data_IF_311113022711
#
_entry.id   IF_311113022711
#
_cell.length_a   1.000
_cell.length_b   1.000
_cell.length_c   1.000
_cell.angle_alpha   90.00
_cell.angle_beta   90.00
_cell.angle_gamma   90.00
#
_symmetry.space_group_name_H-M   'P 1'
#
loop_
_entity.id
_entity.type
_entity.pdbx_description
1 polymer ?
#
# COMPACT_ATOMS: atom_id res chain seq x y z
N UNK A 1 5.70 22.99 0.84
CA UNK A 1 5.20 23.15 -0.42
C UNK A 1 4.58 22.15 -1.05
N UNK A 2 5.16 21.09 -1.24
CA UNK A 2 4.24 19.82 -1.47
C UNK A 2 3.08 19.29 -0.61
N UNK A 3 3.38 19.06 0.80
CA UNK A 3 2.18 18.77 1.51
C UNK A 3 1.48 19.91 1.37
N UNK A 4 1.46 21.33 1.49
CA UNK A 4 0.15 22.05 1.39
C UNK A 4 -0.57 22.15 0.36
N UNK A 5 -0.02 22.15 -1.11
CA UNK A 5 -0.69 21.71 -2.28
C UNK A 5 -1.32 20.60 -1.87
N UNK A 6 -0.89 19.21 -1.58
CA UNK A 6 -1.61 17.94 -1.60
C UNK A 6 -2.86 17.90 -0.51
N UNK A 7 -2.79 18.58 0.45
CA UNK A 7 -3.65 18.72 1.35
C UNK A 7 -4.78 19.20 1.12
N UNK A 8 -4.44 21.01 0.52
CA UNK A 8 -5.60 21.64 -0.22
C UNK A 8 -6.01 20.86 -1.17
N UNK A 9 -5.62 19.86 -1.88
CA UNK A 9 -6.10 19.28 -3.08
C UNK A 9 -7.55 18.57 -2.67
N UNK A 10 -6.83 17.45 -1.47
CA UNK A 10 -6.98 16.77 -1.16
C UNK A 10 -8.92 16.77 -0.05
N UNK A 11 -8.50 17.89 0.76
CA UNK A 11 -9.43 17.93 1.52
C UNK A 11 -10.26 18.76 0.84
N UNK A 12 -9.49 20.30 0.54
CA UNK A 12 -10.79 21.44 0.03
C UNK A 12 -11.21 21.07 -1.47
N UNK A 13 -10.64 20.46 -2.37
CA UNK A 13 -10.74 20.68 -3.59
C UNK A 13 -11.77 18.85 -3.66
N UNK A 14 -11.10 18.12 -3.51
CA UNK A 14 -11.70 16.40 -3.86
C UNK A 14 -13.00 15.97 -2.05
N UNK A 15 -13.14 17.08 -1.53
CA UNK A 15 -13.36 16.41 0.28
C UNK A 15 -13.24 15.60 0.60
N UNK A 16 -12.27 14.94 0.79
CA UNK A 16 -11.63 13.75 1.34
C UNK A 16 -11.23 14.14 2.83
N UNK A 17 -11.42 13.00 3.24
CA UNK A 17 -11.01 12.92 5.38
C UNK A 17 -10.32 12.28 5.01
N UNK A 18 -9.45 12.01 6.36
CA UNK A 18 -8.51 11.23 6.96
C UNK A 18 -8.63 10.67 8.13
N UNK A 19 -8.32 9.80 8.66
CA UNK A 19 -8.43 8.94 10.07
C UNK A 19 -7.00 7.90 9.85
N UNK A 20 -5.89 8.54 10.81
CA UNK A 20 -4.71 8.49 10.81
C UNK A 20 -4.32 8.57 11.99
N UNK A 21 -4.16 7.14 12.80
CA UNK A 21 -3.52 6.99 14.65
C UNK A 21 -2.23 6.32 14.52
N UNK A 22 -2.36 5.30 13.77
CA UNK A 22 -0.74 4.80 13.61
C UNK A 22 0.76 5.47 13.10
N UNK A 23 1.30 5.16 14.30
CA UNK A 23 2.45 5.87 14.05
C UNK A 23 3.55 5.84 13.05
N UNK A 24 4.45 6.71 12.56
CA UNK A 24 4.69 6.68 11.63
C UNK A 24 6.49 6.14 11.29
N UNK A 25 6.62 5.08 11.00
CA UNK A 25 7.70 4.01 11.26
C UNK A 25 8.91 4.93 10.74
N UNK A 26 9.87 4.56 10.20
CA UNK A 26 11.34 4.67 8.97
C UNK A 26 10.70 3.76 8.41
N UNK A 27 10.29 2.35 8.55
CA UNK A 27 10.18 1.27 7.78
C UNK A 27 8.75 0.55 7.98
N UNK A 28 7.62 0.66 7.31
CA UNK A 28 7.05 -0.18 7.07
C UNK A 28 6.40 -0.63 5.58
N UNK A 29 5.21 -1.91 5.52
CA UNK A 29 4.71 -1.99 4.54
C UNK A 29 3.07 -1.39 4.49
N UNK A 30 2.26 -0.93 3.79
CA UNK A 30 1.14 -0.55 3.44
C UNK A 30 0.46 -1.76 3.08
N UNK A 31 -0.29 -2.63 3.54
CA UNK A 31 -1.41 -2.96 2.90
C UNK A 31 -2.79 -2.08 2.31
N UNK A 32 -2.88 -2.06 1.05
CA UNK A 32 -4.00 -1.21 0.89
C UNK A 32 -5.07 -1.76 0.44
N UNK A 33 -6.30 -1.30 0.31
CA UNK A 33 -7.60 -1.93 0.07
C UNK A 33 -8.62 -1.02 0.59
N UNK A 34 -9.88 -1.08 -0.21
CA UNK A 34 -10.59 -1.41 -1.83
C UNK A 34 -9.47 -1.25 -2.87
N UNK A 35 -9.08 -2.14 -3.70
CA UNK A 35 -7.86 -1.31 -5.33
C UNK A 35 -9.41 -1.90 -6.11
N UNK A 36 -10.23 -0.79 -6.64
CA UNK A 36 -11.13 -0.88 -7.75
C UNK A 36 -11.24 -0.09 -8.83
N UNK A 37 -10.20 0.84 -8.94
CA UNK A 37 -9.56 1.45 -9.58
C UNK A 37 -8.31 1.91 -9.46
N UNK A 38 -7.40 2.88 -10.91
CA UNK A 38 -6.40 3.15 -10.91
C UNK A 38 -6.74 4.53 -10.17
N UNK A 39 -7.70 5.24 -9.91
CA UNK A 39 -7.66 6.66 -8.99
C UNK A 39 -7.29 5.97 -7.54
N UNK A 40 -7.26 4.98 -7.43
CA UNK A 40 -7.16 4.27 -5.78
C UNK A 40 -5.61 5.06 -6.13
N UNK A 41 -4.65 4.79 -6.57
CA UNK A 41 -2.87 4.95 -6.87
C UNK A 41 -3.25 6.79 -6.58
N UNK A 42 -3.50 7.52 -7.37
CA UNK A 42 -4.00 8.61 -6.99
C UNK A 42 -4.26 9.23 -6.06
N UNK A 43 -4.86 8.94 -5.53
CA UNK A 43 -5.71 9.44 -4.09
C UNK A 43 -5.21 9.05 -2.78
N UNK A 44 -4.52 7.62 -3.18
CA UNK A 44 -3.64 7.33 -2.04
C UNK A 44 -2.24 8.06 -1.91
N UNK A 45 -1.86 8.22 -3.05
CA UNK A 45 -0.53 9.32 -3.49
C UNK A 45 -0.94 10.49 -2.62
N UNK A 46 -2.07 11.37 -2.88
CA UNK A 46 -2.14 12.64 -2.59
C UNK A 46 -2.48 12.58 -1.21
N UNK A 47 -3.12 11.50 -0.61
CA UNK A 47 -3.40 11.42 0.97
C UNK A 47 -1.99 11.27 1.87
N UNK A 48 -1.25 10.35 1.11
CA UNK A 48 0.17 10.48 1.64
C UNK A 48 1.23 12.21 1.94
N UNK A 49 0.40 12.59 0.78
CA UNK A 49 1.46 13.48 0.27
C UNK A 49 0.45 14.92 1.38
N UNK A 50 -0.89 14.87 1.92
CA UNK A 50 -1.43 15.51 2.20
C UNK A 50 -1.33 15.18 4.18
N UNK A 51 -1.02 14.10 4.29
CA UNK A 51 -0.76 13.89 5.78
C UNK A 51 1.27 14.11 6.01
N UNK A 52 2.04 14.22 5.27
CA UNK A 52 3.19 14.34 4.82
C UNK A 52 4.06 13.24 4.93
N UNK A 53 3.49 12.43 4.51
CA UNK A 53 4.30 10.62 4.89
C UNK A 53 4.93 10.69 3.54
N UNK A 54 5.74 9.64 3.24
CA UNK A 54 6.17 9.08 1.89
C UNK A 54 5.90 7.46 1.88
N UNK A 55 5.30 7.46 0.51
CA UNK A 55 4.87 5.77 0.12
C UNK A 55 5.88 5.52 -0.99
N UNK A 56 6.13 4.58 -1.50
CA UNK A 56 7.07 3.37 -2.19
C UNK A 56 5.79 2.75 -3.08
N UNK A 57 6.52 2.38 -4.07
CA UNK A 57 5.87 1.11 -5.16
C UNK A 57 6.79 0.39 -5.76
N UNK A 58 6.59 -1.04 -6.25
CA UNK A 58 7.52 -1.64 -6.97
C UNK A 58 6.77 -1.22 -8.56
N UNK A 59 8.22 -1.06 -9.34
CA UNK A 59 7.95 -0.80 -10.71
C UNK A 59 8.64 -1.72 -11.56
N UNK A 60 9.10 -2.01 -12.65
CA UNK A 60 9.97 -3.05 -13.43
C UNK A 60 11.10 -2.12 -13.78
N UNK A 61 12.37 -2.36 -13.27
CA UNK A 61 13.82 -2.30 -13.42
C UNK A 61 13.81 -1.71 -14.94
N UNK A 62 13.38 -2.08 -15.86
CA UNK A 62 13.29 -1.17 -17.34
C UNK A 62 12.75 -0.16 -17.22
N UNK A 63 12.05 0.17 -16.36
CA UNK A 63 11.50 1.85 -16.25
C UNK A 63 13.02 2.63 -16.07
N UNK A 64 13.88 2.14 -15.47
CA UNK A 64 14.60 3.12 -14.36
C UNK A 64 16.01 3.37 -15.20
N UNK A 65 15.59 3.87 -16.72
CA UNK A 65 16.24 4.54 -17.88
C UNK A 65 16.77 5.82 -17.50
N UNK A 66 17.16 6.38 -18.12
CA UNK A 66 17.65 7.65 -18.35
C UNK A 66 16.64 8.29 -19.73
N UNK A 67 15.97 9.31 -19.32
CA UNK A 67 15.10 10.54 -18.19
C UNK A 67 14.65 9.64 -17.40
N UNK A 68 14.13 8.80 -17.59
CA UNK A 68 13.03 8.57 -16.66
C UNK A 68 13.09 7.88 -14.86
N UNK A 69 14.30 7.06 -15.16
CA UNK A 69 14.90 6.36 -13.76
C UNK A 69 14.90 7.28 -12.66
N UNK A 70 15.75 8.92 -12.66
CA UNK A 70 15.49 9.61 -11.75
C UNK A 70 14.49 9.87 -11.29
N UNK A 71 13.29 10.37 -12.20
CA UNK A 71 11.93 11.09 -11.78
C UNK A 71 10.99 9.36 -11.11
N UNK A 72 11.18 8.87 -11.43
CA UNK A 72 10.54 7.47 -10.92
C UNK A 72 11.09 7.43 -9.30
N UNK A 73 12.24 7.05 -9.07
CA UNK A 73 13.30 7.27 -7.78
C UNK A 73 12.63 8.33 -7.29
N UNK A 74 12.45 9.57 -7.61
CA UNK A 74 12.07 11.00 -6.88
C UNK A 74 10.33 10.67 -6.71
N UNK A 75 9.74 9.52 -7.29
CA UNK A 75 8.50 9.33 -7.05
C UNK A 75 8.27 8.19 -5.60
N UNK A 76 9.57 7.51 -5.46
CA UNK A 76 9.42 6.43 -4.55
C UNK A 76 9.29 5.06 -5.28
N UNK A 77 9.39 5.05 -6.49
CA UNK A 77 9.63 4.01 -7.73
C UNK A 77 11.13 2.81 -7.07
N UNK A 78 10.07 1.61 -6.59
CA UNK A 78 11.30 0.92 -5.76
C UNK A 78 11.97 -0.26 -7.43
N UNK A 79 12.55 -0.16 -7.51
CA UNK A 79 13.36 -0.90 -9.01
C UNK A 79 13.23 -2.23 -8.77
N UNK A 80 12.62 -3.38 -9.34
CA UNK A 80 11.99 -4.68 -9.55
C UNK A 80 13.04 -5.52 -10.65
N UNK A 81 13.78 -6.56 -10.32
CA UNK A 81 13.56 -7.38 -11.00
C UNK A 81 12.94 -8.37 -11.40
N UNK A 82 11.98 -8.39 -12.63
CA UNK A 82 10.87 -10.31 -12.06
C UNK A 82 11.94 -10.91 -13.49
N UNK A 83 12.99 -10.56 -13.96
CA UNK A 83 13.11 -11.94 -14.90
C UNK A 83 14.68 -12.45 -13.63
N UNK A 84 15.04 -12.01 -12.62
CA UNK A 84 15.60 -12.95 -11.63
C UNK A 84 15.11 -14.46 -11.07
N UNK A 85 15.33 -15.08 -10.99
CA UNK A 85 15.16 -16.39 -10.25
C UNK A 85 15.37 -16.18 -8.52
N UNK A 86 15.74 -15.19 -8.44
CA UNK A 86 15.63 -14.73 -6.99
C UNK A 86 13.99 -13.91 -6.76
N UNK A 87 13.00 -14.77 -5.70
CA UNK A 87 11.57 -14.01 -5.72
C UNK A 87 11.79 -12.54 -5.43
N UNK A 88 10.47 -12.15 -6.06
CA UNK A 88 10.26 -10.24 -5.51
C UNK A 88 10.21 -10.36 -4.69
N UNK A 89 10.08 -11.37 -3.06
CA UNK A 89 10.09 -11.35 -1.82
C UNK A 89 11.43 -10.99 -1.69
N UNK A 90 12.01 -11.33 -1.93
CA UNK A 90 13.60 -11.66 -1.46
C UNK A 90 14.32 -10.46 -1.74
N UNK A 91 14.01 -9.60 -2.68
CA UNK A 91 14.36 -9.13 -2.80
C UNK A 91 13.82 -7.58 -2.37
N UNK A 92 12.29 -7.24 -1.83
CA UNK A 92 12.29 -6.51 -1.43
C UNK A 92 12.76 -6.85 0.40
N UNK A 93 13.27 -7.93 1.25
CA UNK A 93 13.34 -8.14 1.74
C UNK A 93 14.87 -7.29 1.94
N UNK A 94 15.53 -7.87 0.66
CA UNK A 94 16.79 -7.02 1.00
C UNK A 94 17.33 -5.42 1.08
N UNK A 95 16.10 -4.89 0.39
CA UNK A 95 16.07 -3.45 -0.08
C UNK A 95 15.74 -2.78 1.33
N UNK A 96 14.48 -3.21 2.00
CA UNK A 96 14.01 -3.13 3.32
C UNK A 96 15.14 -3.23 4.28
N UNK A 97 15.99 -4.06 4.53
CA UNK A 97 16.92 -4.35 5.40
C UNK A 97 18.26 -3.47 5.55
N UNK A 98 18.62 -3.60 4.12
CA UNK A 98 19.34 -1.98 3.53
C UNK A 98 19.52 -0.77 3.42
N UNK A 99 18.55 -0.06 3.42
CA UNK A 99 17.06 0.87 3.85
C UNK A 99 16.85 1.80 4.92
N UNK A 100 17.66 2.51 4.89
CA UNK A 100 17.01 3.64 6.49
C UNK A 100 15.71 3.93 6.31
N UNK A 101 15.28 4.28 5.87
CA UNK A 101 13.63 4.52 5.05
C UNK A 101 13.08 3.44 3.98
N UNK A 102 12.15 2.88 4.53
CA UNK A 102 11.39 2.00 3.32
C UNK A 102 10.04 1.99 3.78
N UNK A 103 9.14 2.59 2.57
CA UNK A 103 7.85 2.87 2.67
C UNK A 103 7.32 1.91 1.47
N UNK A 104 6.23 1.23 1.47
CA UNK A 104 5.89 -0.13 0.21
C UNK A 104 4.64 -0.32 0.69
N UNK A 105 3.78 0.79 -0.43
CA UNK A 105 2.62 0.34 -0.60
C UNK A 105 1.63 -1.10 -1.56
N UNK A 106 1.31 -1.87 -1.39
CA UNK A 106 0.97 -2.76 -2.09
C UNK A 106 -0.29 -3.41 -1.64
N UNK A 107 -1.23 -3.50 -2.94
CA UNK A 107 -2.50 -4.00 -2.86
C UNK A 107 -3.11 -5.56 -2.89
N UNK A 108 -3.55 -6.09 -1.83
CA UNK A 108 -3.11 -7.42 -1.77
C UNK A 108 -4.20 -8.43 -2.68
N UNK A 109 -5.11 -7.29 -2.98
CA UNK A 109 -6.05 -7.93 -4.52
C UNK A 109 -5.42 -8.62 -5.62
N UNK A 110 -4.35 -7.85 -6.06
CA UNK A 110 -3.34 -7.53 -6.96
C UNK A 110 -3.72 -7.56 -8.59
N UNK A 111 -5.26 -7.27 -8.27
CA UNK A 111 -6.27 -6.70 -9.72
C UNK A 111 -7.06 -6.11 -9.02
N UNK A 112 -7.80 -4.99 -9.97
CA UNK A 112 -8.99 -3.88 -10.04
C UNK A 112 -10.40 -4.33 -10.06
N UNK A 113 -10.34 -6.14 -10.34
CA UNK A 113 -11.74 -7.01 -10.19
C UNK A 113 -11.61 -8.08 -9.19
N UNK A 114 -12.68 -7.85 -8.81
CA UNK A 114 -13.20 -8.80 -7.44
C UNK A 114 -12.18 -9.80 -7.63
N UNK A 115 -11.18 -10.32 -6.37
CA UNK A 115 -10.37 -11.77 -6.26
C UNK A 115 -10.66 -12.14 -4.67
N UNK A 116 -11.10 -13.38 -4.57
CA UNK A 116 -11.11 -13.46 -3.08
C UNK A 116 -9.83 -13.85 -3.07
N UNK A 117 -8.54 -14.33 -3.68
CA UNK A 117 -7.34 -14.76 -3.08
C UNK A 117 -5.95 -14.24 -3.63
N UNK A 118 -6.57 -13.19 -2.68
CA UNK A 118 -5.45 -12.39 -1.68
C UNK A 118 -3.69 -12.59 -2.08
N UNK A 119 -2.72 -12.09 -2.52
CA UNK A 119 -1.57 -12.02 -2.79
C UNK A 119 -0.94 -12.15 -1.48
N UNK A 120 -0.19 -12.86 -0.99
CA UNK A 120 0.37 -13.22 0.42
C UNK A 120 1.90 -12.21 0.48
N UNK A 121 2.25 -11.94 -0.57
CA UNK A 121 3.59 -11.32 -1.15
C UNK A 121 4.23 -9.89 -0.18
N UNK A 122 2.93 -9.09 0.14
CA UNK A 122 3.45 -8.03 1.40
C UNK A 122 3.64 -8.54 2.83
N UNK A 123 3.08 -9.98 3.08
CA UNK A 123 3.06 -10.14 4.11
C UNK A 123 4.69 -10.67 4.47
N UNK A 124 4.65 -11.84 3.45
CA UNK A 124 6.19 -12.30 3.41
C UNK A 124 7.35 -11.56 3.43
N UNK A 125 6.99 -10.20 2.72
CA UNK A 125 8.01 -9.14 2.82
C UNK A 125 8.29 -8.24 4.19
N UNK A 126 7.15 -8.05 4.97
CA UNK A 126 6.93 -7.87 6.00
C UNK A 126 7.94 -8.62 7.22
N UNK A 127 7.46 -10.09 7.31
CA UNK A 127 7.75 -10.98 8.35
C UNK A 127 9.55 -11.17 7.71
N UNK A 128 9.77 -10.86 6.89
CA UNK A 128 10.80 -11.61 6.11
C UNK A 128 12.09 -10.01 7.01
N UNK A 129 11.64 -9.13 6.79
CA UNK A 129 12.27 -7.73 6.89
C UNK A 129 11.74 -7.06 8.77
N UNK A 130 10.84 -8.11 9.26
CA UNK A 130 10.74 -7.40 10.41
C UNK A 130 10.41 -6.32 10.50
N UNK A 131 9.34 -5.95 9.33
CA UNK A 131 8.70 -4.66 9.33
C UNK A 131 6.76 -4.69 9.53
N UNK A 132 6.41 -3.81 10.26
CA UNK A 132 5.05 -3.51 10.28
C UNK A 132 4.57 -3.01 9.52
N UNK A 133 2.91 -3.96 9.04
CA UNK A 133 1.83 -4.14 7.71
C UNK A 133 0.94 -2.88 8.54
N UNK A 134 1.08 -1.73 7.97
CA UNK A 134 -0.18 -0.62 8.29
C UNK A 134 -1.32 -1.06 7.49
N UNK A 135 -2.85 -1.35 7.71
CA UNK A 135 -4.08 -1.52 6.79
C UNK A 135 -4.48 -0.27 6.47
N UNK A 136 -4.23 0.42 5.16
CA UNK A 136 -4.72 1.31 4.73
C UNK A 136 -6.09 1.69 4.16
N UNK A 137 -7.40 1.85 4.50
CA UNK A 137 -8.89 1.86 3.80
C UNK A 137 -8.83 3.01 3.24
N UNK A 138 -9.79 2.62 1.54
CA UNK A 138 -9.75 4.01 0.41
C UNK A 138 -11.51 3.25 0.74
N UNK A 139 -12.36 4.50 1.87
CA UNK A 139 -13.63 4.38 1.77
C UNK A 139 -14.47 5.49 0.50
N UNK A 140 -14.58 4.90 -0.46
CA UNK A 140 -14.81 6.32 -1.22
C UNK A 140 -16.51 6.93 -0.70
N UNK A 141 -17.10 6.20 -0.56
CA UNK A 141 -18.83 6.06 -0.18
C UNK A 141 -18.75 7.42 1.14
N UNK A 142 -17.81 7.33 1.99
CA UNK A 142 -17.35 8.16 2.93
C UNK A 142 -16.45 9.56 2.71
N UNK A 143 -15.81 9.23 1.28
CA UNK A 143 -14.81 9.88 1.28
C UNK A 143 -12.98 9.69 1.86
N UNK A 144 -13.41 8.54 2.91
CA UNK A 144 -12.03 8.91 4.01
C UNK A 144 -11.32 7.80 3.71
N UNK A 145 -9.86 8.36 3.78
CA UNK A 145 -8.78 7.28 3.96
C UNK A 145 -8.59 6.94 5.30
N UNK A 146 -8.42 5.89 5.79
CA UNK A 146 -8.36 4.97 7.47
C UNK A 146 -6.79 4.33 7.22
N UNK A 147 -6.19 4.85 8.29
CA UNK A 147 -4.89 3.99 8.75
C UNK A 147 -4.77 3.99 10.06
N UNK A 148 -5.77 3.41 11.16
CA UNK A 148 -5.80 3.02 12.29
C UNK A 148 -5.39 1.59 12.67
N UNK A 149 -5.24 0.77 12.09
CA UNK A 149 -4.69 -0.49 12.49
C UNK A 149 -3.30 -1.31 11.95
N UNK A 150 -2.41 -1.57 12.75
CA UNK A 150 -1.34 -2.22 12.59
C UNK A 150 -1.00 -3.96 12.66
N UNK A 151 -0.55 -4.56 11.86
CA UNK A 151 -0.66 -5.93 12.13
C UNK A 151 1.23 -6.58 12.33
N UNK A 152 1.55 -7.02 13.15
CA UNK A 152 2.67 -7.25 13.63
C UNK A 152 2.65 -8.48 12.91
N UNK A 153 3.40 -9.50 11.53
CA UNK A 153 3.66 -10.80 10.84
C UNK A 153 3.91 -11.59 12.52
N UNK A 154 2.71 -12.62 12.52
CA UNK A 154 2.95 -13.29 13.90
C UNK A 154 3.85 -14.45 13.58
N UNK A 155 3.80 -14.93 12.34
CA UNK A 155 4.25 -16.48 12.00
C UNK A 155 3.09 -17.40 11.29
N UNK A 156 1.84 -17.21 11.93
CA UNK A 156 0.47 -17.72 11.54
C UNK A 156 -0.29 -16.80 10.28
N UNK A 157 0.33 -16.88 9.13
CA UNK A 157 -0.42 -16.50 8.41
C UNK A 157 -2.17 -16.71 7.82
N UNK A 158 -2.65 -17.74 8.42
CA UNK A 158 -3.59 -17.72 8.06
C UNK A 158 -4.78 -17.16 9.03
N UNK A 159 -3.95 -17.14 10.11
CA UNK A 159 -4.96 -16.22 11.55
C UNK A 159 -4.89 -14.48 11.15
N UNK A 160 -3.06 -13.99 10.74
CA UNK A 160 -3.46 -12.89 10.82
C UNK A 160 -3.93 -11.91 8.94
N UNK A 161 -3.93 -13.20 7.96
CA UNK A 161 -4.74 -13.18 6.91
C UNK A 161 -6.39 -12.95 7.33
N UNK A 162 -6.66 -13.42 7.77
CA UNK A 162 -8.32 -13.64 8.48
C UNK A 162 -8.46 -12.21 8.92
N UNK A 163 -7.98 -12.08 10.00
CA UNK A 163 -7.48 -10.45 10.96
C UNK A 163 -7.22 -9.21 9.39
N UNK A 164 -6.45 -9.24 8.45
CA UNK A 164 -6.38 -8.06 7.64
C UNK A 164 -7.92 -8.37 6.49
N UNK A 165 -8.05 -9.41 6.25
CA UNK A 165 -9.24 -8.97 5.39
C UNK A 165 -10.99 -9.15 6.05
N UNK A 166 -10.78 -9.34 7.48
CA UNK A 166 -11.70 -9.13 8.12
C UNK A 166 -11.94 -7.13 8.33
N UNK A 167 -10.95 -6.38 8.34
CA UNK A 167 -10.68 -5.25 8.84
C UNK A 167 -11.40 -4.25 7.05
N UNK A 168 -11.14 -5.34 6.29
CA UNK A 168 -11.08 -4.34 5.00
C UNK A 168 -12.70 -4.76 4.60
N UNK A 169 -14.05 -4.90 5.61
CA UNK A 169 -14.85 -6.00 5.19
C UNK A 169 -16.18 -4.43 5.01
N UNK A 170 -16.31 -4.07 5.39
CA UNK A 170 -16.83 -2.76 6.01
C UNK A 170 -16.18 -1.42 5.13
N UNK A 171 -15.38 -1.38 4.28
CA UNK A 171 -14.91 -0.45 3.34
C UNK A 171 -15.01 -0.32 2.33
N UNK A 172 -15.97 0.58 1.25
CA UNK A 172 -16.10 0.92 -0.07
C UNK A 172 -15.59 1.11 -0.97
N UNK A 173 -14.86 0.37 -1.99
CA UNK A 173 -14.24 0.52 -3.27
C UNK A 173 -14.72 1.78 -4.07
N UNK A 174 -14.41 2.10 -5.06
CA UNK A 174 -15.25 3.18 -5.74
C UNK A 174 -15.88 2.39 -6.43
N UNK A 175 -15.73 1.22 -7.70
CA UNK A 175 -16.73 0.39 -7.60
C UNK A 175 -16.89 -0.84 -7.01
N UNK A 176 -17.77 -1.06 -5.83
CA UNK A 176 -17.62 -1.51 -4.68
C UNK A 176 -18.16 -2.84 -4.95
N UNK A 177 -18.82 -3.20 -5.93
CA UNK A 177 -19.24 -4.88 -6.77
C UNK A 177 -17.52 -5.51 -7.15
N UNK A 178 -16.23 -4.94 -7.30
CA UNK A 178 -15.00 -5.07 -7.48
C UNK A 178 -14.33 -5.58 -6.33
N UNK A 179 -14.83 -5.58 -5.12
CA UNK A 179 -14.19 -5.46 -4.46
C UNK A 179 -14.73 -6.81 -3.32
N UNK A 180 -13.83 -7.62 -2.94
CA UNK A 180 -14.06 -8.89 -2.19
C UNK A 180 -13.22 -9.44 -1.18
N UNK A 181 -13.51 -10.05 -0.15
CA UNK A 181 -12.19 -10.73 1.13
C UNK A 181 -12.37 -11.78 1.09
N UNK A 182 -13.40 -12.53 0.25
CA UNK A 182 -13.79 -14.18 0.00
C UNK A 182 -14.32 -14.80 1.12
N UNK A 183 -14.18 -16.03 1.24
CA UNK A 183 -15.26 -16.33 2.20
C UNK A 183 -13.79 -16.75 3.50
N UNK A 184 -14.56 -15.89 4.43
CA UNK A 184 -13.82 -15.90 5.82
C UNK A 184 -14.56 -16.93 6.48
N UNK A 185 -14.17 -18.43 6.58
CA UNK A 185 -14.46 -19.33 7.91
C UNK A 185 -13.75 -18.70 9.14
#
# INVERSE_FOLDING_TARGET
MKKAICSFIYYKLLGWKTKVSVPDYDKYIICAAPHTTNWDLFIGKLFMGAIGRETGFMMKKDWFFWPLGPIFRWMGGIPVDRSRKSSLVDQMINIAKSSKKFHLAITPEGTRKANPNWKKGFYYIAQGAGLPIILVAIDYEKKCITAEKVIHPSGDIEKDMREIKLYYKDFKGKHPELFTIGNIQ
#
